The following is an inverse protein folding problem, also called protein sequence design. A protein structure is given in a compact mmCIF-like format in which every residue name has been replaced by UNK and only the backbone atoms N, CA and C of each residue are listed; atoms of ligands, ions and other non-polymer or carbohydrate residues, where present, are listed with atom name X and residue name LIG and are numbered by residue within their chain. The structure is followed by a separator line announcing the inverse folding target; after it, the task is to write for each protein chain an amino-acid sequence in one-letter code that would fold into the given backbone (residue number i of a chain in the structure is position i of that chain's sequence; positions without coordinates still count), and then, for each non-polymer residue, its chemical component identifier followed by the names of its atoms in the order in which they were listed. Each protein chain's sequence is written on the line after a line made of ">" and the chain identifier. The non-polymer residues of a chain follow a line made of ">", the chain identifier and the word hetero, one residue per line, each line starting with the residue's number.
data_IF_414147939926
#
_entry.id   IF_414147939926
#
_cell.length_a   1.000
_cell.length_b   1.000
_cell.length_c   1.000
_cell.angle_alpha   90.00
_cell.angle_beta   90.00
_cell.angle_gamma   90.00
#
_symmetry.space_group_name_H-M   'P 1'
#
loop_
_entity.id
_entity.type
_entity.pdbx_description
1 polymer ?
#
# COMPACT_ATOMS: atom_id res chain seq x y z
N UNK A 1 5.63 -12.40 -9.07
CA UNK A 1 6.56 -12.12 -10.05
C UNK A 1 7.68 -11.17 -9.19
N UNK A 2 8.69 -10.54 -9.06
CA UNK A 2 9.63 -10.20 -7.87
C UNK A 2 9.79 -8.37 -9.11
N UNK A 3 9.79 -7.72 -8.14
CA UNK A 3 9.86 -6.06 -8.97
C UNK A 3 11.14 -6.33 -9.53
N UNK A 4 12.21 -7.15 -9.59
CA UNK A 4 12.97 -6.86 -10.60
C UNK A 4 13.08 -7.62 -11.90
N UNK A 5 11.74 -8.21 -11.70
CA UNK A 5 11.58 -8.74 -13.37
C UNK A 5 10.71 -7.99 -14.72
N UNK A 6 10.39 -6.39 -13.68
CA UNK A 6 9.44 -5.77 -14.66
C UNK A 6 10.45 -5.03 -15.39
N UNK A 7 10.67 -4.97 -16.30
CA UNK A 7 11.20 -3.74 -17.40
C UNK A 7 10.72 -2.28 -16.95
N UNK A 8 11.06 -1.43 -16.64
CA UNK A 8 10.40 0.07 -16.13
C UNK A 8 10.26 0.64 -17.30
N UNK A 9 11.03 0.37 -18.75
CA UNK A 9 10.88 1.29 -19.89
C UNK A 9 9.53 1.12 -20.47
N UNK A 10 8.84 -0.25 -20.04
CA UNK A 10 7.90 -0.82 -21.02
C UNK A 10 6.32 -0.36 -20.12
N UNK A 11 6.49 -0.21 -18.75
CA UNK A 11 5.63 0.84 -18.60
C UNK A 11 4.50 1.61 -18.96
N UNK A 12 3.48 1.85 -18.29
CA UNK A 12 2.75 3.69 -18.32
C UNK A 12 3.34 4.21 -17.26
N UNK A 13 3.27 5.34 -18.00
CA UNK A 13 3.31 6.38 -16.72
C UNK A 13 3.35 6.66 -15.72
N UNK A 14 1.80 5.79 -15.27
CA UNK A 14 1.17 5.44 -14.26
C UNK A 14 2.30 4.09 -13.23
N UNK A 15 2.24 3.64 -14.36
CA UNK A 15 2.63 2.26 -13.83
C UNK A 15 4.45 2.00 -13.40
N UNK A 16 5.04 3.10 -14.33
CA UNK A 16 6.69 3.84 -13.72
C UNK A 16 6.51 4.82 -12.33
N UNK A 17 5.39 5.35 -11.92
CA UNK A 17 5.52 5.96 -10.56
C UNK A 17 4.96 4.99 -9.36
N UNK A 18 3.99 3.87 -9.62
CA UNK A 18 4.03 3.10 -8.99
C UNK A 18 5.00 2.08 -7.98
N UNK A 19 6.07 1.78 -9.61
CA UNK A 19 7.04 0.97 -9.28
C UNK A 19 8.49 2.10 -8.73
N UNK A 20 8.25 3.04 -9.20
CA UNK A 20 9.58 3.28 -7.90
C UNK A 20 9.00 4.12 -6.82
N UNK A 21 7.79 4.10 -6.41
CA UNK A 21 7.71 3.55 -4.93
C UNK A 21 7.65 2.64 -4.17
N UNK A 22 7.17 1.63 -4.85
CA UNK A 22 7.12 0.12 -4.75
C UNK A 22 8.24 -0.30 -4.83
N UNK A 23 9.38 0.49 -5.34
CA UNK A 23 10.67 -0.15 -4.86
C UNK A 23 11.32 0.04 -3.82
N UNK A 24 11.26 1.68 -3.23
CA UNK A 24 11.05 2.32 -1.84
C UNK A 24 10.39 1.24 -0.73
N UNK A 25 9.90 0.72 -0.93
CA UNK A 25 8.96 -0.25 0.33
C UNK A 25 8.75 -1.27 -0.68
N UNK A 26 9.50 -2.32 -1.19
CA UNK A 26 9.70 -3.55 -1.70
C UNK A 26 8.70 -4.84 -0.49
N UNK A 27 8.86 -5.00 0.70
CA UNK A 27 7.95 -6.04 1.93
C UNK A 27 6.57 -5.23 1.63
N UNK A 28 6.39 -4.73 1.89
CA UNK A 28 5.03 -3.92 2.17
C UNK A 28 3.50 -3.55 1.19
N UNK A 29 2.43 -3.62 1.67
CA UNK A 29 1.58 -3.40 1.09
C UNK A 29 1.34 -2.32 0.49
N UNK A 30 1.75 -1.64 -1.05
CA UNK A 30 1.32 -0.46 -1.68
C UNK A 30 -0.58 -0.38 -2.34
N UNK A 31 -0.95 0.26 -1.33
CA UNK A 31 -2.21 0.76 -1.81
C UNK A 31 -2.31 2.43 -2.87
N UNK A 32 -2.38 2.00 -3.82
CA UNK A 32 -2.25 2.93 -4.75
C UNK A 32 -4.19 3.44 -5.13
N UNK A 33 -4.21 4.67 -5.29
CA UNK A 33 -5.49 5.49 -5.28
C UNK A 33 -5.83 5.32 -7.14
N UNK A 34 -6.59 5.13 -7.06
CA UNK A 34 -7.52 5.17 -8.51
C UNK A 34 -8.39 5.12 -8.70
N UNK A 35 -9.01 6.79 -8.63
CA UNK A 35 -10.38 7.12 -8.45
C UNK A 35 -10.71 6.73 -7.10
N UNK A 36 -11.74 6.36 -6.86
CA UNK A 36 -12.75 5.07 -5.55
C UNK A 36 -11.86 4.16 -5.84
N UNK A 37 -11.40 3.54 -5.46
CA UNK A 37 -10.49 2.38 -4.99
C UNK A 37 -8.70 2.70 -4.77
N UNK A 38 -8.48 2.08 -3.38
CA UNK A 38 -7.33 1.54 -3.99
C UNK A 38 -6.38 0.77 -4.26
N UNK A 39 -5.88 0.52 -5.17
CA UNK A 39 -5.36 -0.48 -5.96
C UNK A 39 -4.27 -1.12 -5.81
N UNK A 40 -4.22 -2.68 -5.30
CA UNK A 40 -2.74 -3.09 -4.97
C UNK A 40 -2.89 -3.86 -6.39
N UNK A 41 -1.03 -3.73 -7.15
CA UNK A 41 -0.57 -4.71 -8.29
C UNK A 41 0.21 -5.81 -8.10
N UNK A 42 0.23 -6.53 -8.99
CA UNK A 42 1.33 -7.88 -9.26
C UNK A 42 1.35 -8.45 -7.54
N UNK A 43 2.62 -8.61 -6.83
CA UNK A 43 2.56 -9.57 -5.46
C UNK A 43 1.66 -9.30 -4.61
N UNK A 44 1.56 -7.72 -4.81
CA UNK A 44 0.70 -7.16 -3.69
C UNK A 44 -1.03 -7.50 -4.08
N UNK A 45 -1.19 -7.16 -5.32
CA UNK A 45 -2.70 -8.16 -5.15
C UNK A 45 -2.90 -9.58 -5.09
N UNK A 46 -1.48 -10.16 -5.47
CA UNK A 46 -1.97 -11.82 -4.80
C UNK A 46 -1.99 -11.73 -3.53
N UNK A 47 -1.42 -11.31 -2.92
CA UNK A 47 -0.82 -10.88 -1.58
C UNK A 47 -2.56 -10.56 -0.78
N UNK A 48 -3.09 -9.51 -1.50
CA UNK A 48 -4.10 -9.48 -0.75
C UNK A 48 -5.75 -9.89 -0.73
N UNK A 49 -5.40 -10.12 -2.10
CA UNK A 49 -6.51 -10.75 -2.37
C UNK A 49 -6.67 -12.47 -1.38
N UNK A 50 -5.54 -13.06 -0.97
CA UNK A 50 -5.39 -14.39 -0.40
C UNK A 50 -5.81 -13.63 1.11
N UNK A 51 -5.29 -12.75 1.96
CA UNK A 51 -5.16 -11.86 3.26
C UNK A 51 -6.50 -11.73 3.65
N UNK A 52 -7.37 -11.15 2.91
CA UNK A 52 -8.63 -10.54 3.27
C UNK A 52 -9.41 -10.83 2.06
N UNK A 53 -9.54 -12.08 1.12
CA UNK A 53 -10.49 -12.87 0.42
C UNK A 53 -11.44 -11.36 -0.95
N UNK A 54 -10.62 -11.03 -0.86
CA UNK A 54 -11.27 -9.96 -1.95
C UNK A 54 -10.56 -10.62 -3.53
N UNK A 55 -11.70 -10.19 -4.19
CA UNK A 55 -11.08 -10.64 -5.94
C UNK A 55 -9.74 -10.30 -6.36
N UNK A 56 -9.68 -11.17 -7.06
CA UNK A 56 -8.10 -10.92 -7.66
C UNK A 56 -8.40 -11.20 -9.45
N UNK A 57 -7.94 -10.36 -9.74
CA UNK A 57 -8.34 -9.83 -11.33
C UNK A 57 -7.02 -9.28 -11.94
N UNK A 58 -7.10 -9.53 -13.53
CA UNK A 58 -6.12 -9.48 -14.08
C UNK A 58 -5.80 -8.32 -15.03
N UNK A 59 -5.97 -7.20 -15.35
CA UNK A 59 -5.74 -5.59 -15.90
C UNK A 59 -5.02 -6.07 -17.29
N UNK A 60 -5.22 -5.80 -18.37
CA UNK A 60 -4.75 -5.24 -19.89
C UNK A 60 -4.63 -4.56 -20.50
N UNK A 61 -3.46 -4.08 -20.46
CA UNK A 61 -2.88 -2.44 -21.43
C UNK A 61 -1.76 -3.05 -22.39
N UNK A 62 -2.43 -2.58 -23.52
CA UNK A 62 -1.80 -3.26 -24.97
C UNK A 62 -1.53 -4.67 -24.99
N UNK A 63 -0.56 -5.22 -24.90
CA UNK A 63 0.39 -6.52 -25.12
C UNK A 63 0.97 -7.18 -23.36
N UNK A 64 0.86 -6.24 -22.25
CA UNK A 64 0.96 -6.67 -21.31
C UNK A 64 -0.48 -6.77 -20.10
N UNK A 65 -0.37 -7.80 -19.32
CA UNK A 65 -1.09 -8.20 -18.14
C UNK A 65 -0.79 -8.18 -16.99
N UNK A 66 -1.17 -8.05 -15.99
CA UNK A 66 -1.05 -7.90 -14.66
C UNK A 66 -1.96 -8.03 -13.45
N UNK A 67 -1.83 -8.91 -12.45
CA UNK A 67 -2.39 -9.00 -11.20
C UNK A 67 -3.18 -7.39 -10.50
N UNK A 68 -4.41 -7.92 -10.35
CA UNK A 68 -4.74 -6.63 -9.88
C UNK A 68 -5.75 -7.08 -9.27
N UNK A 69 -5.84 -5.91 -7.60
CA UNK A 69 -7.01 -6.73 -6.64
C UNK A 69 -7.15 -4.78 -6.19
N UNK A 70 -8.31 -4.42 -5.69
CA UNK A 70 -9.28 -3.40 -5.24
C UNK A 70 -9.54 -3.46 -4.20
N UNK A 71 -9.92 -2.27 -3.40
CA UNK A 71 -10.74 -2.17 -2.04
C UNK A 71 -11.41 -0.67 -2.33
N UNK A 72 -12.72 -0.57 -2.79
CA UNK A 72 -13.39 1.08 -2.60
C UNK A 72 -13.10 1.52 -1.26
N UNK A 73 -12.21 3.12 -1.90
CA UNK A 73 -11.90 3.86 -0.81
C UNK A 73 -12.92 3.57 0.33
N UNK A 74 -14.08 4.31 0.28
CA UNK A 74 -15.27 4.10 1.40
C UNK A 74 -15.41 3.12 2.18
N UNK A 75 -14.40 1.83 1.87
CA UNK A 75 -14.78 1.01 2.55
C UNK A 75 -13.02 0.08 3.14
N UNK A 76 -12.40 1.12 3.26
CA UNK A 76 -10.89 1.21 2.90
C UNK A 76 -10.69 0.34 4.65
N UNK A 77 -11.08 1.27 5.61
CA UNK A 77 -11.03 1.59 7.05
C UNK A 77 -11.24 -0.13 7.28
N UNK A 78 -12.25 -1.01 7.27
CA UNK A 78 -12.02 -2.00 7.73
C UNK A 78 -11.21 -3.18 7.21
N UNK A 79 -11.01 -2.73 5.49
CA UNK A 79 -9.78 -3.61 4.76
C UNK A 79 -8.77 -3.61 5.86
N UNK A 80 -8.43 -2.55 6.08
CA UNK A 80 -6.79 -1.98 6.77
C UNK A 80 -6.80 -1.87 7.84
N UNK A 81 -7.92 -1.91 9.02
CA UNK A 81 -7.93 -2.46 10.29
C UNK A 81 -7.21 -3.74 9.73
N UNK A 82 -7.70 -4.98 9.04
CA UNK A 82 -7.55 -6.55 9.54
C UNK A 82 -6.47 -6.49 8.93
N UNK A 83 -5.77 -5.91 7.78
CA UNK A 83 -4.55 -6.43 7.40
C UNK A 83 -3.34 -6.03 8.54
N UNK A 84 -3.70 -4.78 9.11
CA UNK A 84 -2.89 -4.04 10.05
C UNK A 84 -2.70 -5.51 11.25
N UNK A 85 -3.64 -5.81 11.60
CA UNK A 85 -3.87 -6.74 12.29
C UNK A 85 -3.58 -8.09 12.35
N UNK A 86 -3.42 -8.55 11.24
CA UNK A 86 -2.64 -9.51 10.23
C UNK A 86 -0.96 -9.08 10.28
N UNK A 87 -0.55 -8.08 10.75
CA UNK A 87 0.92 -7.96 10.99
C UNK A 87 1.52 -6.88 9.71
N UNK A 88 0.75 -6.26 8.76
CA UNK A 88 0.47 -5.63 7.91
C UNK A 88 0.66 -4.48 7.97
N UNK A 89 2.39 -3.51 7.28
CA UNK A 89 2.68 -2.30 6.78
C UNK A 89 1.99 -2.20 5.27
N UNK A 90 0.80 -1.11 5.01
CA UNK A 90 0.13 -0.43 4.41
C UNK A 90 0.93 1.14 3.75
N UNK A 91 1.36 0.78 2.63
CA UNK A 91 1.74 2.31 2.17
C UNK A 91 0.60 2.91 1.29
N UNK A 92 0.23 4.28 1.81
CA UNK A 92 -0.78 4.81 1.00
C UNK A 92 -0.18 5.41 -0.10
N UNK A 93 -0.67 5.49 -0.91
CA UNK A 93 -0.36 6.27 -2.31
C UNK A 93 -1.60 6.94 -2.91
N UNK A 94 -1.89 8.44 -2.28
CA UNK A 94 -2.87 9.06 -2.67
C UNK A 94 -2.80 10.33 -3.95
N UNK A 95 -3.86 11.50 -4.21
CA UNK A 95 -3.80 12.11 -4.83
C UNK A 95 -3.43 13.40 -4.04
N UNK A 96 -2.12 14.08 -4.41
CA UNK A 96 -1.85 15.46 -3.62
C UNK A 96 -2.53 16.46 -4.40
N UNK A 97 -3.56 16.65 -5.27
CA UNK A 97 -4.42 17.47 -5.57
C UNK A 97 -5.41 17.17 -5.59
N UNK A 98 -6.33 17.77 -5.86
CA UNK A 98 -7.96 17.81 -6.51
C UNK A 98 -8.41 17.45 -8.02
N UNK A 99 -8.61 16.40 -8.16
CA UNK A 99 -8.74 15.92 -9.32
C UNK A 99 -9.81 16.72 -10.17
N UNK A 100 -10.67 17.34 -9.70
CA UNK A 100 -11.80 18.66 -10.30
C UNK A 100 -10.89 19.73 -11.01
N UNK A 101 -9.52 19.98 -10.15
CA UNK A 101 -8.65 21.20 -10.27
C UNK A 101 -7.69 21.15 -11.61
N UNK A 102 -7.81 19.52 -11.83
CA UNK A 102 -6.70 19.22 -12.67
C UNK A 102 -7.18 18.72 -14.43
N UNK A 103 -7.28 19.57 -15.34
CA UNK A 103 -7.62 19.25 -16.55
C UNK A 103 -5.80 18.96 -17.57
N UNK A 104 -6.41 18.18 -18.42
CA UNK A 104 -5.72 18.02 -19.34
C UNK A 104 -4.32 17.33 -18.73
N UNK A 105 -4.40 17.01 -17.84
CA UNK A 105 -2.61 16.13 -17.10
C UNK A 105 -3.12 15.00 -16.09
N UNK A 106 -2.19 14.13 -15.72
CA UNK A 106 -2.44 13.40 -14.46
C UNK A 106 -2.38 13.86 -13.24
N UNK A 107 -2.86 13.59 -12.34
CA UNK A 107 -3.53 14.03 -11.32
C UNK A 107 -1.36 13.68 -10.32
N UNK A 108 -1.39 14.28 -9.78
CA UNK A 108 -0.05 14.52 -8.60
C UNK A 108 -0.29 13.06 -7.54
N UNK A 109 0.36 12.06 -7.87
CA UNK A 109 0.31 11.40 -6.40
C UNK A 109 1.55 11.06 -5.53
N UNK A 110 1.65 10.66 -4.63
CA UNK A 110 2.70 10.50 -3.59
C UNK A 110 2.42 9.65 -2.44
N UNK A 111 3.28 9.25 -1.79
CA UNK A 111 3.29 8.52 0.13
C UNK A 111 2.37 9.43 0.78
N UNK A 112 0.99 9.19 1.22
CA UNK A 112 0.68 10.25 2.16
C UNK A 112 0.67 9.89 3.43
N UNK A 113 0.74 8.33 3.64
CA UNK A 113 0.59 7.73 5.07
C UNK A 113 1.31 6.53 4.74
N UNK A 114 2.16 5.93 6.01
CA UNK A 114 2.37 4.48 6.27
C UNK A 114 1.55 4.29 7.08
N UNK A 115 1.03 2.83 7.11
CA UNK A 115 -0.11 2.52 8.47
C UNK A 115 0.62 0.96 8.85
N UNK A 116 1.68 1.07 9.84
CA UNK A 116 1.91 0.34 10.69
C UNK A 116 1.48 -0.23 12.07
N UNK A 117 1.75 -1.55 12.03
CA UNK A 117 0.55 -2.01 13.66
C UNK A 117 1.63 -1.21 14.82
N UNK A 118 2.41 -0.64 14.98
CA UNK A 118 2.80 -0.27 16.01
C UNK A 118 2.67 1.53 16.07
N UNK A 119 2.09 1.84 14.71
CA UNK A 119 2.16 3.75 14.25
C UNK A 119 0.61 3.29 13.91
N UNK A 120 0.16 3.18 14.30
CA UNK A 120 -1.54 3.46 13.48
C UNK A 120 -2.33 4.22 15.04
N UNK A 121 -3.01 5.56 14.71
CA UNK A 121 -3.61 6.23 15.47
C UNK A 121 -5.05 6.46 15.89
N UNK A 122 -5.51 6.13 14.56
CA UNK A 122 -6.96 5.94 14.38
C UNK A 122 -7.48 4.98 15.10
N UNK A 123 -8.33 5.65 15.99
CA UNK A 123 -9.43 5.34 16.82
C UNK A 123 -9.97 4.30 16.41
N UNK A 124 -10.62 4.15 15.10
CA UNK A 124 -11.33 3.21 14.39
C UNK A 124 -10.89 1.78 14.04
N UNK A 125 -9.25 2.18 14.49
CA UNK A 125 -8.03 0.88 13.38
C UNK A 125 -7.70 0.40 14.58
N UNK A 126 -8.00 1.08 16.22
CA UNK A 126 -7.34 0.77 17.29
C UNK A 126 -8.35 0.27 18.09
N UNK A 127 -8.25 -1.02 19.16
CA UNK A 127 -8.62 -1.51 20.10
C UNK A 127 -9.25 -0.63 21.64
N UNK A 128 -10.41 -0.12 21.66
CA UNK A 128 -10.77 1.11 22.36
C UNK A 128 -9.85 0.70 24.20
N UNK A 129 -9.58 -0.61 24.44
CA UNK A 129 -9.53 -1.13 26.12
C UNK A 129 -7.82 -1.48 25.64
N UNK A 130 -6.89 -1.28 24.79
CA UNK A 130 -5.96 -2.25 24.77
C UNK A 130 -4.54 -0.99 23.88
N UNK A 131 -3.64 -1.03 24.88
CA UNK A 131 -2.70 -0.16 24.63
C UNK A 131 -2.01 -0.61 22.99
N UNK A 132 -1.35 0.20 22.12
CA UNK A 132 -0.61 0.20 20.77
C UNK A 132 0.66 0.73 21.02
N UNK A 133 1.65 -0.48 20.90
CA UNK A 133 2.89 -0.14 21.30
C UNK A 133 4.00 -0.17 20.07
N UNK A 134 4.66 0.39 19.96
CA UNK A 134 5.70 0.71 19.13
C UNK A 134 7.14 -0.11 20.30
N UNK A 135 8.51 -0.26 19.64
CA UNK A 135 9.21 -0.87 20.47
C UNK A 135 10.66 -1.14 19.18
N UNK A 136 11.46 -0.51 19.82
CA UNK A 136 12.78 -0.71 19.01
C UNK A 136 13.83 -1.27 20.08
N UNK A 137 14.83 -2.63 19.37
CA UNK A 137 15.69 -2.68 20.27
C UNK A 137 17.10 -3.24 19.76
N UNK A 138 18.28 -2.19 20.36
CA UNK A 138 19.71 -2.12 19.91
C UNK A 138 20.17 -2.75 20.91
N UNK A 139 21.18 -4.06 20.05
CA UNK A 139 21.88 -4.97 20.88
C UNK A 139 23.17 -4.52 20.34
N UNK A 140 24.47 -3.82 22.23
CA UNK A 140 25.52 -3.44 21.89
C UNK A 140 26.72 -4.45 22.83
N UNK A 141 27.89 -4.14 22.47
CA UNK A 141 28.47 -5.40 23.20
C UNK A 141 29.16 -5.75 24.36
N UNK A 142 28.38 -4.35 25.60
CA UNK A 142 27.74 -4.41 26.96
C UNK A 142 26.25 -4.69 27.44
N UNK A 143 25.59 -4.78 26.09
CA UNK A 143 23.68 -5.03 26.27
C UNK A 143 22.90 -4.55 26.01
N UNK A 144 21.72 -4.19 25.93
CA UNK A 144 21.00 -3.76 24.92
C UNK A 144 20.20 -2.46 25.31
N UNK A 145 19.54 -1.70 24.29
CA UNK A 145 18.73 -0.38 24.54
C UNK A 145 17.61 -1.08 24.01
N UNK A 146 16.56 0.08 24.75
CA UNK A 146 15.21 -0.20 24.29
C UNK A 146 14.79 1.17 24.60
N UNK A 147 13.65 1.13 23.35
CA UNK A 147 12.77 2.64 23.42
C UNK A 147 11.30 1.99 22.58
#
# INVERSE_FOLDING_TARGET
>A
MVLDDIDPKKLTPMMKHWWSIKKKYPEHLLAYRMGDFFEFFYDDAERISKLIGITLTKRKIGNDSYPLAGVPHHAVTNHFTNLINQGQTIVIVDQLEDPATVKGRIVKRGVTRILSPGTVIDGNMLKSNDNNYIASLVKEKGGFGIA
#
